data_IF_469428730399
#
_entry.id   IF_469428730399
#
_cell.length_a   1.000
_cell.length_b   1.000
_cell.length_c   1.000
_cell.angle_alpha   90.00
_cell.angle_beta   90.00
_cell.angle_gamma   90.00
#
_symmetry.space_group_name_H-M   'P 1'
#
loop_
_entity.id
_entity.type
_entity.pdbx_description
1 polymer ?
#
# COMPACT_ATOMS: atom_id res chain seq x y z
N UNK A 1 -14.96 53.24 57.91
CA UNK A 1 -14.07 52.21 57.67
C UNK A 1 -15.04 51.68 59.27
N UNK A 2 -15.28 50.40 59.71
CA UNK A 2 -15.69 49.23 58.48
C UNK A 2 -16.66 48.56 59.23
N UNK A 3 -17.77 48.03 58.58
CA UNK A 3 -18.71 47.31 58.20
C UNK A 3 -18.54 46.05 59.37
N UNK A 4 -19.70 46.04 60.09
CA UNK A 4 -20.38 45.06 60.96
C UNK A 4 -21.20 43.84 60.03
N UNK A 5 -20.70 42.80 61.01
CA UNK A 5 -22.12 41.50 61.17
C UNK A 5 -21.42 40.62 60.88
N UNK A 6 -21.67 39.75 61.53
CA UNK A 6 -21.71 38.12 62.14
C UNK A 6 -22.20 37.60 61.29
N UNK A 7 -22.37 36.62 60.45
CA UNK A 7 -23.55 35.61 59.75
C UNK A 7 -22.90 34.31 59.61
N UNK A 8 -22.67 33.73 60.80
CA UNK A 8 -22.60 32.18 60.67
C UNK A 8 -24.19 31.60 60.58
N UNK A 9 -24.28 31.41 59.77
CA UNK A 9 -25.14 29.84 59.27
C UNK A 9 -26.37 29.55 58.39
N UNK A 10 -25.62 28.49 57.47
CA UNK A 10 -26.52 27.61 56.75
C UNK A 10 -26.74 28.32 55.53
N UNK A 11 -26.29 27.64 54.18
CA UNK A 11 -26.88 26.47 53.80
C UNK A 11 -26.02 26.08 52.60
N UNK A 12 -25.41 24.67 52.59
CA UNK A 12 -25.28 23.69 51.60
C UNK A 12 -24.59 23.78 50.58
N UNK A 13 -23.60 22.75 49.84
CA UNK A 13 -23.78 22.38 48.87
C UNK A 13 -23.15 23.17 47.25
N UNK A 14 -21.78 22.91 47.07
CA UNK A 14 -22.38 22.92 45.45
C UNK A 14 -21.04 21.68 44.93
N UNK A 15 -21.34 20.59 44.40
CA UNK A 15 -20.33 19.50 44.63
C UNK A 15 -19.16 20.51 43.63
N UNK A 16 -18.04 19.91 43.25
CA UNK A 16 -17.29 19.58 42.29
C UNK A 16 -17.14 18.41 41.66
N UNK A 17 -18.77 18.33 40.93
CA UNK A 17 -18.96 17.24 39.74
C UNK A 17 -17.76 17.75 38.58
N UNK A 18 -17.07 16.86 38.75
CA UNK A 18 -16.23 16.46 37.43
C UNK A 18 -16.80 15.89 36.87
N UNK A 19 -18.29 16.23 35.77
CA UNK A 19 -18.91 15.39 35.12
C UNK A 19 -18.16 15.62 33.39
N UNK A 20 -17.73 14.77 33.04
CA UNK A 20 -17.47 14.61 31.45
C UNK A 20 -18.79 14.91 30.58
N UNK A 21 -19.63 15.93 30.61
CA UNK A 21 -20.71 16.34 30.21
C UNK A 21 -20.82 16.14 28.63
N UNK A 22 -20.20 15.21 27.92
CA UNK A 22 -20.23 14.57 26.52
C UNK A 22 -20.97 13.79 26.34
N UNK A 23 -22.42 14.07 26.08
CA UNK A 23 -23.65 13.49 25.61
C UNK A 23 -23.19 12.45 25.05
N UNK A 24 -23.24 10.85 24.94
CA UNK A 24 -22.72 9.78 24.51
C UNK A 24 -23.24 10.01 22.72
N UNK A 25 -24.11 11.45 22.40
CA UNK A 25 -24.50 11.54 20.73
C UNK A 25 -22.98 12.14 20.62
N UNK A 26 -22.69 13.17 21.36
CA UNK A 26 -21.44 14.30 21.02
C UNK A 26 -20.41 13.62 21.02
N UNK A 27 -20.13 12.19 21.10
CA UNK A 27 -18.74 11.88 21.44
C UNK A 27 -18.73 10.71 20.16
N UNK A 28 -20.40 9.93 19.60
CA UNK A 28 -20.16 9.58 18.55
C UNK A 28 -20.30 10.44 17.00
N UNK A 29 -20.99 11.75 17.29
CA UNK A 29 -21.00 13.03 16.32
C UNK A 29 -19.63 13.36 16.22
N UNK A 30 -18.48 13.19 17.15
CA UNK A 30 -17.02 13.53 16.71
C UNK A 30 -16.23 12.75 16.32
N UNK A 31 -16.40 11.56 16.64
CA UNK A 31 -15.84 9.94 15.95
C UNK A 31 -15.94 9.98 14.72
N UNK A 32 -17.85 10.02 14.14
CA UNK A 32 -17.95 9.99 13.48
C UNK A 32 -17.47 11.39 11.99
N UNK A 33 -17.15 12.45 12.81
CA UNK A 33 -16.68 14.04 11.78
C UNK A 33 -15.31 13.62 11.30
N UNK A 34 -14.52 12.89 12.65
CA UNK A 34 -12.82 12.67 12.09
C UNK A 34 -12.98 11.66 11.44
N UNK A 35 -13.77 10.34 11.23
CA UNK A 35 -13.71 8.70 10.24
C UNK A 35 -13.98 9.77 9.02
N UNK A 36 -15.27 10.81 8.65
CA UNK A 36 -15.10 11.50 7.54
C UNK A 36 -14.22 12.30 6.95
N UNK A 37 -13.68 12.87 7.71
CA UNK A 37 -12.20 13.58 7.60
C UNK A 37 -11.40 12.47 6.65
N UNK A 38 -11.10 11.57 7.35
CA UNK A 38 -9.93 10.04 7.18
C UNK A 38 -10.11 9.84 5.76
N UNK A 39 -11.93 9.49 5.77
CA UNK A 39 -12.47 8.95 4.40
C UNK A 39 -12.41 10.44 3.10
N UNK A 40 -12.24 11.37 3.61
CA UNK A 40 -12.79 12.46 2.49
C UNK A 40 -11.01 12.50 2.18
N UNK A 41 -10.10 12.64 3.16
CA UNK A 41 -8.65 12.43 2.50
C UNK A 41 -8.12 11.02 1.64
N UNK A 42 -8.61 9.78 2.09
CA UNK A 42 -8.14 8.49 1.16
C UNK A 42 -8.85 8.59 0.05
N UNK A 43 -10.43 9.50 -0.47
CA UNK A 43 -10.74 9.94 -1.34
C UNK A 43 -10.07 10.78 -2.34
N UNK A 44 -9.83 11.63 -2.07
CA UNK A 44 -8.38 12.71 -2.31
C UNK A 44 -7.39 12.09 -3.35
N UNK A 45 -6.74 10.74 -2.15
CA UNK A 45 -5.76 10.33 -2.24
C UNK A 45 -5.93 8.97 -3.34
N UNK A 46 -7.15 8.80 -3.61
CA UNK A 46 -7.10 7.74 -4.43
C UNK A 46 -7.41 8.53 -5.95
N UNK A 47 -8.21 9.95 -5.74
CA UNK A 47 -8.08 10.62 -7.29
C UNK A 47 -6.77 10.57 -7.72
N UNK A 48 -5.85 10.88 -6.80
CA UNK A 48 -4.46 11.30 -7.73
C UNK A 48 -4.08 10.37 -8.09
N UNK A 49 -4.27 8.57 -7.69
CA UNK A 49 -3.72 7.59 -8.08
C UNK A 49 -4.50 7.36 -9.30
N UNK A 50 -6.22 7.33 -9.64
CA UNK A 50 -6.67 7.53 -11.14
C UNK A 50 -6.30 8.11 -11.72
N UNK A 51 -5.89 9.41 -11.68
CA UNK A 51 -5.13 10.18 -12.20
C UNK A 51 -3.93 10.07 -13.35
N UNK A 52 -2.88 8.97 -12.66
CA UNK A 52 -2.39 8.27 -12.80
C UNK A 52 -2.62 7.05 -13.69
N UNK A 53 -3.45 6.42 -13.74
CA UNK A 53 -4.16 5.56 -14.23
C UNK A 53 -4.10 5.83 -16.01
N UNK A 54 -4.03 5.79 -17.25
CA UNK A 54 -3.59 5.55 -18.12
C UNK A 54 -2.80 6.98 -18.30
N UNK A 55 -1.78 7.36 -17.55
CA UNK A 55 -0.90 8.21 -17.84
C UNK A 55 0.22 7.32 -18.23
N UNK A 56 1.74 8.23 -18.55
CA UNK A 56 2.67 6.89 -18.93
C UNK A 56 3.07 6.57 -17.47
N UNK A 57 3.28 7.36 -16.11
CA UNK A 57 3.34 6.41 -15.26
C UNK A 57 2.45 5.30 -14.62
N UNK A 58 1.10 5.04 -15.20
CA UNK A 58 0.41 3.72 -15.44
C UNK A 58 1.32 2.37 -15.11
N UNK A 59 1.48 1.39 -13.99
CA UNK A 59 1.67 0.05 -13.83
C UNK A 59 0.79 -0.86 -13.25
N UNK A 60 1.22 -1.82 -13.35
CA UNK A 60 0.22 -3.33 -12.55
C UNK A 60 0.41 -2.96 -11.11
N UNK A 61 1.11 -2.40 -10.75
CA UNK A 61 1.12 -2.04 -9.20
C UNK A 61 0.90 -1.13 -8.75
N UNK A 62 0.60 0.02 -9.03
CA UNK A 62 -0.23 1.01 -9.54
C UNK A 62 -1.75 0.60 -9.01
N UNK A 63 -2.21 0.05 -10.36
CA UNK A 63 -3.37 -0.77 -10.16
C UNK A 63 -3.63 -1.96 -9.74
N UNK A 64 -3.28 -2.68 -9.07
CA UNK A 64 -3.40 -3.45 -8.17
C UNK A 64 -3.12 -2.74 -6.35
N UNK A 65 -2.84 -1.36 -6.11
CA UNK A 65 -2.68 -0.48 -4.69
C UNK A 65 -4.23 0.06 -4.82
N UNK A 66 -4.54 0.34 -6.29
CA UNK A 66 -5.86 0.70 -5.96
C UNK A 66 -6.96 0.08 -6.02
N UNK A 67 -6.94 -1.28 -6.82
CA UNK A 67 -8.13 -2.24 -5.92
C UNK A 67 -7.86 -3.13 -5.35
N UNK A 68 -6.99 -3.51 -4.49
CA UNK A 68 -6.91 -4.25 -3.86
C UNK A 68 -6.41 -3.79 -2.30
N UNK A 69 -6.44 -2.86 -1.95
CA UNK A 69 -6.22 -1.98 -0.98
C UNK A 69 -6.88 -0.41 -1.08
N UNK A 70 -6.78 0.60 -1.63
CA UNK A 70 -7.37 1.23 -1.42
C UNK A 70 -8.78 1.84 -1.62
N UNK A 71 -9.74 0.82 -2.14
CA UNK A 71 -10.95 0.56 -2.76
C UNK A 71 -11.09 0.02 -1.54
N UNK A 72 -10.99 -1.43 -1.31
CA UNK A 72 -10.69 -1.71 0.23
C UNK A 72 -10.71 -1.26 1.41
N UNK A 73 -10.10 -0.64 1.82
CA UNK A 73 -10.02 0.27 3.06
C UNK A 73 -11.32 1.55 3.05
N UNK A 74 -11.19 2.26 1.61
CA UNK A 74 -12.22 3.23 1.54
C UNK A 74 -13.54 3.33 1.62
N UNK A 75 -13.72 1.50 1.38
CA UNK A 75 -15.36 0.92 1.58
C UNK A 75 -15.33 0.22 2.76
N UNK A 76 -14.53 0.52 3.87
CA UNK A 76 -14.19 0.29 4.85
C UNK A 76 -14.99 1.18 5.99
N UNK A 77 -14.46 2.36 5.81
CA UNK A 77 -14.65 3.91 5.87
C UNK A 77 -16.03 4.02 5.83
N UNK A 78 -16.16 3.57 4.59
CA UNK A 78 -17.97 4.21 4.17
C UNK A 78 -18.36 3.47 4.73
N UNK A 79 -18.62 1.84 5.08
CA UNK A 79 -19.21 1.00 5.72
C UNK A 79 -19.48 1.65 7.83
N UNK A 80 -18.18 1.90 8.44
CA UNK A 80 -18.03 2.29 9.20
C UNK A 80 -19.16 3.49 9.90
N UNK A 81 -18.94 4.68 8.48
CA UNK A 81 -19.60 5.64 8.44
C UNK A 81 -21.42 6.06 8.48
N UNK A 82 -21.39 4.31 7.49
CA UNK A 82 -23.05 4.51 7.89
C UNK A 82 -23.54 3.31 8.69
N UNK A 83 -22.91 2.99 9.10
CA UNK A 83 -23.23 2.46 10.89
C UNK A 83 -23.46 3.63 11.91
N UNK A 84 -22.27 4.47 12.15
CA UNK A 84 -22.25 5.74 12.82
C UNK A 84 -23.11 6.60 12.74
N UNK A 85 -23.76 7.25 11.16
CA UNK A 85 -24.56 7.98 11.10
C UNK A 85 -26.19 7.24 11.35
N UNK A 86 -26.10 6.13 11.18
CA UNK A 86 -27.76 5.54 11.60
C UNK A 86 -27.59 5.49 13.12
N UNK A 87 -26.84 4.98 14.17
CA UNK A 87 -26.24 4.96 15.55
C UNK A 87 -26.98 6.24 15.83
N UNK A 88 -26.13 7.20 15.38
CA UNK A 88 -26.54 8.94 15.84
C UNK A 88 -28.23 9.25 15.50
N UNK A 89 -28.68 8.96 14.04
CA UNK A 89 -30.03 8.96 13.94
C UNK A 89 -30.72 8.52 14.65
N UNK A 90 -30.83 7.07 15.42
CA UNK A 90 -31.49 6.47 16.18
C UNK A 90 -31.29 6.77 17.47
N UNK A 91 -29.70 7.10 17.94
CA UNK A 91 -29.86 8.21 18.88
C UNK A 91 -30.71 9.28 19.60
N UNK A 92 -30.47 10.21 18.45
CA UNK A 92 -31.54 11.49 17.96
C UNK A 92 -32.73 11.11 18.45
N UNK A 93 -33.21 10.10 17.99
CA UNK A 93 -34.71 9.86 17.57
C UNK A 93 -35.51 9.04 19.25
N UNK A 94 -34.57 8.33 19.46
CA UNK A 94 -35.39 7.95 21.10
C UNK A 94 -34.20 8.81 22.24
N UNK A 95 -34.10 9.69 22.02
CA UNK A 95 -33.65 10.94 23.06
C UNK A 95 -34.60 12.19 22.79
N UNK A 96 -35.58 12.47 23.70
CA UNK A 96 -36.39 13.43 24.03
C UNK A 96 -35.96 14.64 24.49
N UNK A 97 -34.32 14.68 24.73
CA UNK A 97 -33.36 15.76 25.24
C UNK A 97 -32.32 16.27 24.14
N UNK A 98 -32.89 15.65 22.89
CA UNK A 98 -31.52 15.84 21.90
C UNK A 98 -31.47 17.13 21.81
N UNK A 99 -29.76 17.50 21.67
CA UNK A 99 -30.42 19.14 21.59
C UNK A 99 -30.53 19.12 19.62
N UNK A 100 -31.54 21.25 19.50
CA UNK A 100 -31.52 21.03 18.07
C UNK A 100 -29.85 21.40 18.18
N UNK A 101 -28.84 21.34 18.76
CA UNK A 101 -27.18 21.34 18.27
C UNK A 101 -26.86 19.85 17.51
N UNK A 102 -27.30 18.62 18.06
CA UNK A 102 -26.99 17.40 17.49
C UNK A 102 -27.56 17.44 16.64
N UNK A 103 -29.00 17.14 16.29
CA UNK A 103 -29.75 17.44 15.13
C UNK A 103 -29.15 18.14 14.01
N UNK A 104 -28.87 19.32 14.11
CA UNK A 104 -27.73 20.35 12.94
C UNK A 104 -27.08 19.35 12.77
N UNK A 105 -25.80 18.91 13.38
CA UNK A 105 -24.68 18.32 13.40
C UNK A 105 -24.72 17.28 12.97
N UNK A 106 -25.95 15.99 12.85
CA UNK A 106 -26.10 14.88 12.67
C UNK A 106 -26.30 15.06 10.80
N UNK A 107 -27.61 16.29 10.49
CA UNK A 107 -27.68 16.84 9.22
C UNK A 107 -26.35 17.06 8.09
N UNK A 108 -25.53 17.97 8.88
CA UNK A 108 -24.28 18.32 7.97
C UNK A 108 -23.60 17.03 7.90
N UNK A 109 -23.19 16.58 8.82
CA UNK A 109 -22.23 14.83 8.83
C UNK A 109 -23.22 14.13 7.47
N UNK A 110 -24.39 13.80 7.52
CA UNK A 110 -25.14 13.17 6.67
C UNK A 110 -24.91 13.83 5.13
N UNK A 111 -25.05 15.07 4.74
CA UNK A 111 -24.99 15.94 3.37
C UNK A 111 -23.46 15.92 3.41
N UNK A 112 -22.53 16.10 4.25
CA UNK A 112 -20.96 15.85 3.96
C UNK A 112 -20.74 14.01 3.42
N UNK A 113 -20.81 13.38 4.43
CA UNK A 113 -20.42 11.95 3.90
C UNK A 113 -21.42 11.12 2.44
N UNK A 114 -23.08 12.35 2.08
CA UNK A 114 -23.49 11.89 1.06
C UNK A 114 -22.14 12.21 -0.06
N UNK A 115 -21.70 13.81 0.08
CA UNK A 115 -21.04 14.04 -0.91
C UNK A 115 -20.05 13.39 -0.92
N UNK A 116 -19.01 12.70 -0.10
CA UNK A 116 -17.85 11.61 -0.12
C UNK A 116 -18.30 10.85 -0.85
N UNK A 117 -18.94 9.82 -0.34
CA UNK A 117 -19.52 8.61 -1.08
C UNK A 117 -19.88 8.76 -2.20
N UNK A 118 -20.28 9.80 -2.72
CA UNK A 118 -20.87 9.99 -4.17
C UNK A 118 -19.85 10.15 -5.09
N UNK A 119 -18.81 11.14 -4.60
CA UNK A 119 -17.36 11.24 -5.22
C UNK A 119 -16.61 9.94 -5.12
N UNK A 120 -16.54 9.21 -4.27
CA UNK A 120 -15.85 7.50 -4.08
C UNK A 120 -16.79 6.38 -5.01
N UNK A 121 -17.64 6.55 -4.90
CA UNK A 121 -18.82 5.97 -6.05
C UNK A 121 -17.97 6.19 -7.40
N UNK A 122 -18.08 7.55 -7.57
CA UNK A 122 -17.85 7.45 -9.57
C UNK A 122 -16.25 7.53 -9.49
N UNK A 123 -15.12 7.62 -8.73
CA UNK A 123 -13.72 7.43 -8.89
C UNK A 123 -13.98 5.58 -9.09
N UNK A 124 -14.79 4.73 -8.23
CA UNK A 124 -14.67 3.21 -8.31
C UNK A 124 -15.37 2.99 -9.74
N UNK A 125 -16.61 3.46 -10.21
CA UNK A 125 -16.47 3.18 -11.43
C UNK A 125 -15.38 3.79 -12.40
N UNK A 126 -14.92 4.73 -12.77
CA UNK A 126 -13.95 5.26 -13.28
C UNK A 126 -12.66 4.16 -13.54
N UNK A 127 -12.50 3.42 -12.32
CA UNK A 127 -11.50 2.33 -11.93
C UNK A 127 -11.61 0.86 -12.96
N UNK A 128 -13.40 0.95 -12.32
CA UNK A 128 -13.84 -0.46 -13.28
C UNK A 128 -13.76 -0.45 -14.95
N UNK A 129 -14.30 0.79 -14.99
CA UNK A 129 -13.86 1.25 -16.59
C UNK A 129 -12.46 0.89 -17.47
N UNK A 130 -11.83 1.62 -16.48
CA UNK A 130 -10.00 1.48 -17.18
C UNK A 130 -9.44 -0.09 -17.25
N UNK A 131 -9.88 -0.93 -15.54
CA UNK A 131 -9.74 -2.19 -16.30
C UNK A 131 -10.50 -2.76 -17.16
N UNK A 132 -12.05 -2.70 -17.54
CA UNK A 132 -12.29 -3.28 -18.58
C UNK A 132 -11.60 -2.87 -19.56
N UNK A 133 -11.39 -1.73 -19.75
CA UNK A 133 -10.10 -1.84 -21.07
C UNK A 133 -9.17 -2.27 -21.66
N UNK A 134 -8.54 -1.84 -20.49
CA UNK A 134 -7.23 -2.63 -20.07
C UNK A 134 -7.68 -4.24 -20.25
N UNK A 135 -8.58 -5.14 -19.98
CA UNK A 135 -8.80 -6.51 -20.00
C UNK A 135 -9.27 -6.50 -21.82
N UNK A 136 -10.17 -5.66 -22.22
CA UNK A 136 -10.05 -5.39 -23.75
C UNK A 136 -9.00 -5.46 -24.45
N UNK A 137 -7.94 -4.50 -24.11
CA UNK A 137 -6.49 -4.39 -25.32
C UNK A 137 -5.91 -5.47 -24.79
N UNK A 138 -5.54 -6.10 -23.62
CA UNK A 138 -5.08 -7.26 -23.15
C UNK A 138 -5.84 -8.42 -23.91
N UNK A 139 -6.93 -8.85 -24.26
CA UNK A 139 -7.60 -9.79 -25.57
C UNK A 139 -6.84 -9.43 -26.94
N UNK A 140 -7.11 -8.11 -26.90
CA UNK A 140 -6.75 -7.45 -28.33
C UNK A 140 -5.11 -7.94 -28.62
N UNK A 141 -4.40 -7.21 -27.61
CA UNK A 141 -2.84 -7.79 -27.68
C UNK A 141 -2.54 -9.27 -27.63
N UNK A 142 -3.17 -9.97 -26.92
CA UNK A 142 -3.17 -11.80 -26.60
C UNK A 142 -3.47 -12.23 -28.21
N UNK A 143 -4.26 -11.50 -28.86
CA UNK A 143 -4.84 -11.87 -30.49
C UNK A 143 -3.65 -11.23 -31.79
N UNK A 144 -2.67 -10.88 -30.99
CA UNK A 144 -1.25 -10.09 -31.89
C UNK A 144 -0.32 -10.56 -30.54
N UNK A 145 -0.21 -11.30 -30.21
CA UNK A 145 1.06 -11.42 -29.69
C UNK A 145 1.81 -12.70 -29.36
N UNK A 146 2.29 -13.19 -30.36
CA UNK A 146 3.68 -14.08 -30.28
C UNK A 146 4.52 -12.43 -30.62
N UNK A 147 5.63 -12.43 -29.56
CA UNK A 147 6.32 -11.94 -29.22
C UNK A 147 6.45 -10.41 -28.80
N UNK A 148 6.32 -10.32 -27.42
CA UNK A 148 6.45 -9.12 -26.76
C UNK A 148 7.12 -10.03 -25.45
N UNK A 149 9.07 -10.27 -25.51
CA UNK A 149 9.09 -11.38 -23.97
C UNK A 149 10.24 -10.59 -23.69
N UNK A 150 10.83 -9.18 -23.78
CA UNK A 150 11.77 -8.86 -24.28
C UNK A 150 12.55 -7.97 -22.77
N UNK A 151 11.20 -7.84 -21.41
CA UNK A 151 11.56 -6.60 -20.39
C UNK A 151 12.01 -7.94 -19.47
N UNK A 152 11.21 -8.37 -18.95
CA UNK A 152 10.91 -9.31 -17.82
C UNK A 152 12.48 -10.59 -18.42
N UNK A 153 12.41 -11.11 -18.90
CA UNK A 153 13.52 -12.01 -19.43
C UNK A 153 15.21 -11.16 -19.38
N UNK A 154 15.07 -9.82 -19.82
CA UNK A 154 16.60 -9.62 -19.99
C UNK A 154 16.59 -9.02 -17.82
N UNK A 155 15.65 -8.57 -17.12
CA UNK A 155 16.15 -8.67 -15.68
C UNK A 155 16.10 -10.10 -15.11
N UNK A 156 15.52 -10.82 -15.44
CA UNK A 156 16.10 -12.35 -14.68
C UNK A 156 16.91 -12.87 -15.57
N UNK A 157 17.78 -12.52 -16.67
CA UNK A 157 18.74 -13.60 -17.62
C UNK A 157 19.99 -12.43 -16.53
N UNK A 158 19.65 -11.30 -16.55
CA UNK A 158 20.85 -10.36 -15.45
C UNK A 158 21.73 -10.85 -14.45
N UNK A 159 20.68 -10.92 -13.84
CA UNK A 159 20.80 -11.72 -12.64
C UNK A 159 21.00 -12.89 -12.33
N UNK A 160 20.46 -13.94 -13.37
CA UNK A 160 21.08 -15.43 -13.17
C UNK A 160 22.45 -15.29 -13.92
N UNK A 161 23.15 -14.37 -15.05
CA UNK A 161 24.21 -14.54 -15.71
C UNK A 161 25.06 -13.72 -14.46
N UNK A 162 24.90 -12.45 -14.23
CA UNK A 162 25.63 -12.00 -12.25
C UNK A 162 26.10 -13.32 -11.95
N UNK A 163 25.05 -14.45 -11.05
CA UNK A 163 25.22 -15.41 -10.30
C UNK A 163 26.16 -16.82 -11.14
N UNK A 164 26.03 -16.53 -12.07
CA UNK A 164 26.48 -18.07 -13.15
C UNK A 164 27.89 -17.37 -13.13
N UNK A 165 28.27 -16.23 -13.60
CA UNK A 165 29.81 -15.64 -13.84
C UNK A 165 30.41 -15.36 -12.55
N UNK A 166 29.76 -15.29 -11.63
CA UNK A 166 30.69 -15.45 -10.27
C UNK A 166 30.68 -17.01 -9.98
N UNK A 167 30.14 -18.10 -10.49
CA UNK A 167 30.41 -19.45 -10.31
C UNK A 167 31.54 -19.93 -11.38
N UNK A 168 31.70 -19.41 -12.14
CA UNK A 168 32.11 -20.35 -13.62
C UNK A 168 33.74 -19.50 -12.97
N UNK A 169 33.69 -18.12 -12.94
CA UNK A 169 34.75 -17.57 -12.33
C UNK A 169 35.85 -18.33 -10.86
N UNK A 170 34.81 -18.85 -10.05
CA UNK A 170 35.14 -19.60 -8.93
C UNK A 170 35.67 -21.24 -9.61
N UNK A 171 34.83 -21.59 -10.35
CA UNK A 171 35.24 -23.00 -10.97
C UNK A 171 36.09 -22.79 -11.58
N UNK A 172 36.86 -21.74 -12.77
CA UNK A 172 37.81 -21.52 -13.19
C UNK A 172 38.65 -21.71 -12.55
N UNK A 173 39.21 -20.49 -11.47
CA UNK A 173 40.40 -20.57 -10.47
C UNK A 173 40.50 -22.27 -9.63
N UNK A 174 39.50 -22.78 -9.52
CA UNK A 174 40.12 -23.90 -9.10
C UNK A 174 40.31 -24.70 -10.30
N UNK A 175 39.94 -25.10 -11.20
CA UNK A 175 40.56 -25.58 -12.41
C UNK A 175 41.78 -25.25 -13.08
N UNK A 176 42.08 -24.09 -12.86
CA UNK A 176 43.36 -23.77 -13.38
C UNK A 176 44.73 -24.11 -12.11
N UNK A 177 44.07 -24.18 -11.12
CA UNK A 177 44.61 -24.29 -9.81
C UNK A 177 45.41 -26.02 -10.30
N UNK A 178 44.63 -26.64 -10.11
CA UNK A 178 44.65 -28.20 -10.67
C UNK A 178 45.68 -28.45 -12.04
N UNK A 179 45.32 -27.73 -12.71
CA UNK A 179 45.92 -28.01 -14.18
C UNK A 179 47.70 -27.49 -14.43
N UNK A 180 47.83 -26.64 -13.79
CA UNK A 180 48.90 -25.80 -13.65
C UNK A 180 50.08 -27.40 -13.13
N UNK A 181 49.77 -28.31 -12.21
CA UNK A 181 50.54 -29.08 -11.61
C UNK A 181 50.68 -30.24 -12.88
N UNK A 182 49.37 -30.58 -13.60
CA UNK A 182 49.31 -31.35 -14.63
C UNK A 182 50.10 -31.26 -16.07
N UNK A 183 49.86 -29.96 -16.24
CA UNK A 183 50.86 -29.25 -17.20
C UNK A 183 52.53 -29.45 -17.10
N UNK A 184 52.93 -28.94 -16.21
CA UNK A 184 54.61 -29.30 -16.02
C UNK A 184 54.90 -30.53 -16.25
N UNK A 185 54.56 -31.44 -15.52
CA UNK A 185 54.45 -33.04 -16.05
C UNK A 185 54.75 -33.79 -16.82
N UNK A 186 53.28 -33.13 -17.94
CA UNK A 186 53.27 -33.30 -19.42
C UNK A 186 54.23 -32.73 -19.89
N UNK A 187 55.14 -31.31 -19.77
CA UNK A 187 55.55 -31.12 -20.48
C UNK A 187 57.73 -32.22 -20.14
N UNK A 188 57.49 -32.27 -18.99
CA UNK A 188 58.92 -32.78 -18.63
C UNK A 188 59.01 -34.48 -19.64
N UNK A 189 57.48 -34.98 -19.66
CA UNK A 189 57.55 -36.48 -20.11
C UNK A 189 58.13 -36.12 -21.97
N UNK A 190 57.56 -35.01 -22.40
CA UNK A 190 57.70 -35.23 -23.60
C UNK A 190 59.07 -34.76 -24.20
N UNK A 191 59.61 -33.82 -23.17
CA UNK A 191 61.35 -33.48 -23.31
C UNK A 191 61.84 -34.68 -23.33
N UNK A 192 61.63 -35.68 -22.52
CA UNK A 192 62.15 -37.04 -22.38
C UNK A 192 62.49 -38.09 -23.59
N UNK A 193 60.93 -38.02 -23.79
CA UNK A 193 60.58 -38.47 -24.62
C UNK A 193 61.29 -38.55 -26.04
N UNK A 194 61.57 -36.86 -26.70
CA UNK A 194 62.16 -36.28 -27.71
C UNK A 194 63.57 -37.05 -27.97
N UNK A 195 63.88 -36.34 -26.28
CA UNK A 195 65.53 -37.20 -26.39
C UNK A 195 66.19 -38.62 -26.46
N UNK A 196 65.26 -39.48 -26.12
CA UNK A 196 64.94 -40.91 -26.66
C UNK A 196 64.83 -41.45 -27.61
N UNK A 197 63.79 -40.29 -28.56
CA UNK A 197 64.22 -40.90 -30.09
C UNK A 197 65.34 -40.28 -30.78
N UNK A 198 66.01 -38.99 -30.63
CA UNK A 198 67.09 -38.16 -30.63
C UNK A 198 67.97 -39.07 -31.00
N UNK A 199 68.07 -39.70 -29.61
CA UNK A 199 69.46 -41.07 -29.11
C UNK A 199 69.41 -41.97 -30.13
N UNK A 200 68.09 -42.36 -30.34
CA UNK A 200 67.91 -43.77 -31.08
C UNK A 200 68.21 -43.75 -32.55
N UNK A 201 67.86 -42.70 -32.98
CA UNK A 201 67.69 -42.24 -34.52
C UNK A 201 69.32 -42.20 -34.66
N UNK A 202 70.35 -41.49 -33.73
CA UNK A 202 71.69 -40.98 -33.84
C UNK A 202 72.47 -41.80 -33.63
N UNK A 203 71.97 -43.00 -32.53
CA UNK A 203 72.58 -44.47 -32.09
C UNK A 203 72.57 -45.44 -33.34
#
# INVERSE_FOLDING_TARGET
>A
MSFAVDLEAQRDAQPTTDDSGETKIGLIITKASNLLTDFANGVNGLERLIQLLGSKRDSRQLRKTIEDIRIVDLNDYKTQLEHLINDISHLIANNVNASSEDKFSEEKLRKEFDSVKNNFNQLKRRVEEINSIYKQLGFLVQQQGHQVDTVENNMTNLANNAQNATQELRKADEYQKNKRKWSCVLLIFLVVFTLIIVLATFS
#
